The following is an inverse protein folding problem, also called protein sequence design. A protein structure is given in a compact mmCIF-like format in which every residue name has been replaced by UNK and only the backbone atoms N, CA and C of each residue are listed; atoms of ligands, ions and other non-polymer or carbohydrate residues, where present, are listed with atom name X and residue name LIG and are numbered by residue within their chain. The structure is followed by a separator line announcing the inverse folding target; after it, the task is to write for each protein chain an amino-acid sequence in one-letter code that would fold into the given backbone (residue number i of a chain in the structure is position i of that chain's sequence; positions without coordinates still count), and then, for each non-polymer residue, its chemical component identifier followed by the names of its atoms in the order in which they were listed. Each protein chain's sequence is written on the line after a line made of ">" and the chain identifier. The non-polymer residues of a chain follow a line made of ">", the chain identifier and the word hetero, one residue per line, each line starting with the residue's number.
data_IF_489763202820
#
_entry.id   IF_489763202820
#
_cell.length_a   1.000
_cell.length_b   1.000
_cell.length_c   1.000
_cell.angle_alpha   90.00
_cell.angle_beta   90.00
_cell.angle_gamma   90.00
#
_symmetry.space_group_name_H-M   'P 1'
#
loop_
_entity.id
_entity.type
_entity.pdbx_description
1 polymer ?
#
# COMPACT_ATOMS: atom_id res chain seq x y z
N UNK A 1 12.93 -5.41 -2.12
CA UNK A 1 13.17 -4.22 -2.92
C UNK A 1 12.87 -2.86 -3.08
N UNK A 2 13.14 -1.68 -2.83
CA UNK A 2 12.96 -0.80 -3.05
C UNK A 2 13.77 0.45 -3.01
N UNK A 3 13.37 1.89 -3.79
CA UNK A 3 14.33 2.39 -4.24
C UNK A 3 14.17 3.76 -3.28
N UNK A 4 15.55 4.10 -2.63
CA UNK A 4 15.23 5.29 -1.44
C UNK A 4 15.63 6.52 -2.08
N UNK A 5 15.47 7.43 -1.67
CA UNK A 5 16.79 8.82 -2.66
C UNK A 5 17.31 9.51 -0.64
N UNK A 6 18.41 9.72 -0.80
CA UNK A 6 19.06 10.75 0.16
C UNK A 6 18.46 11.92 0.14
N UNK A 7 18.55 12.55 1.16
CA UNK A 7 18.09 13.83 1.52
C UNK A 7 19.22 14.62 2.11
N UNK A 8 18.84 15.99 1.39
CA UNK A 8 20.59 17.02 1.29
C UNK A 8 20.43 16.93 2.98
N UNK A 9 21.32 17.34 3.59
CA UNK A 9 21.54 18.04 4.80
C UNK A 9 20.46 19.00 5.45
N UNK A 10 19.87 19.65 4.91
CA UNK A 10 18.88 20.86 4.95
C UNK A 10 16.85 19.72 5.03
N UNK A 11 17.54 18.69 4.58
CA UNK A 11 16.58 17.26 4.53
C UNK A 11 15.57 17.52 3.20
N UNK A 12 15.94 18.54 2.05
CA UNK A 12 15.31 18.73 1.12
C UNK A 12 15.83 17.43 -0.07
N UNK A 13 15.05 17.45 -1.08
CA UNK A 13 15.62 16.26 -2.05
C UNK A 13 16.21 17.02 -3.64
N UNK A 14 16.92 16.64 -3.84
CA UNK A 14 17.87 17.03 -5.38
C UNK A 14 17.00 15.88 -6.16
N UNK A 15 16.73 16.93 -7.23
CA UNK A 15 15.69 17.08 -8.46
C UNK A 15 16.03 15.84 -9.52
N UNK A 16 17.65 16.14 -9.70
CA UNK A 16 18.73 14.82 -10.10
C UNK A 16 18.56 13.67 -9.53
N UNK A 17 18.39 13.31 -8.71
CA UNK A 17 18.45 12.10 -7.58
C UNK A 17 17.15 11.28 -7.74
N UNK A 18 15.91 12.07 -7.57
CA UNK A 18 15.06 11.54 -7.67
C UNK A 18 14.41 11.04 -9.49
N UNK A 19 14.47 12.56 -10.23
CA UNK A 19 14.99 11.57 -11.22
C UNK A 19 15.55 10.44 -11.78
N UNK A 20 16.55 10.28 -11.11
CA UNK A 20 17.32 9.06 -11.33
C UNK A 20 16.82 7.84 -10.77
N UNK A 21 16.03 7.96 -9.64
CA UNK A 21 15.44 6.64 -8.51
C UNK A 21 14.24 6.86 -9.83
N UNK A 22 13.32 7.80 -9.67
CA UNK A 22 12.00 7.03 -10.76
C UNK A 22 12.79 6.36 -12.55
N UNK A 23 13.10 6.67 -12.72
CA UNK A 23 14.01 5.87 -13.83
C UNK A 23 14.51 4.74 -13.58
N UNK A 24 15.50 4.55 -12.84
CA UNK A 24 15.92 3.17 -12.32
C UNK A 24 14.45 2.30 -11.83
N UNK A 25 13.93 3.03 -11.31
CA UNK A 25 12.69 2.06 -10.77
C UNK A 25 11.42 1.77 -11.49
N UNK A 26 11.04 2.69 -12.82
CA UNK A 26 9.90 2.39 -13.36
C UNK A 26 10.71 2.65 -15.15
N UNK A 27 11.52 2.66 -15.35
CA UNK A 27 12.28 2.38 -16.76
C UNK A 27 13.23 1.56 -16.99
N UNK A 28 14.34 1.58 -16.31
CA UNK A 28 15.63 0.73 -17.07
C UNK A 28 14.93 -0.73 -15.85
N UNK A 29 15.88 -2.28 -17.03
CA UNK A 29 15.47 -3.29 -16.50
C UNK A 29 16.09 -3.99 -15.33
N UNK A 30 16.83 -3.68 -14.48
CA UNK A 30 16.92 -3.35 -13.40
C UNK A 30 15.97 -3.23 -12.40
N UNK A 31 14.88 -2.32 -12.63
CA UNK A 31 13.93 -2.52 -11.66
C UNK A 31 12.30 -3.00 -12.40
N UNK A 32 12.72 -4.08 -13.51
CA UNK A 32 11.69 -4.59 -13.61
C UNK A 32 10.85 -4.89 -12.33
N UNK A 33 11.94 -5.82 -11.72
CA UNK A 33 11.19 -6.98 -10.43
C UNK A 33 10.58 -5.97 -9.49
N UNK A 34 10.95 -4.35 -9.67
CA UNK A 34 10.02 -3.75 -8.51
C UNK A 34 8.76 -3.74 -9.17
N UNK A 35 8.89 -2.75 -10.36
CA UNK A 35 7.45 -2.49 -10.93
C UNK A 35 6.30 -3.64 -10.75
N UNK A 36 6.71 -4.83 -11.27
CA UNK A 36 6.12 -5.78 -11.71
C UNK A 36 5.61 -6.17 -10.12
N UNK A 37 6.57 -6.20 -8.88
CA UNK A 37 5.61 -6.17 -7.60
C UNK A 37 4.70 -5.84 -7.39
N UNK A 38 4.97 -4.32 -7.39
CA UNK A 38 4.36 -3.00 -6.94
C UNK A 38 3.13 -3.43 -7.63
N UNK A 39 2.71 -3.46 -9.20
CA UNK A 39 1.99 -4.21 -10.15
C UNK A 39 1.14 -5.01 -9.22
N UNK A 40 1.65 -6.06 -8.76
CA UNK A 40 0.89 -7.53 -8.45
C UNK A 40 0.10 -6.74 -7.08
N UNK A 41 0.62 -6.23 -6.01
CA UNK A 41 0.41 -5.61 -4.49
C UNK A 41 -0.80 -4.50 -5.23
N UNK A 42 -0.45 -3.86 -6.40
CA UNK A 42 -2.14 -3.01 -7.02
C UNK A 42 -3.34 -3.52 -6.98
N UNK A 43 -2.96 -4.78 -7.76
CA UNK A 43 -4.72 -5.59 -7.49
C UNK A 43 -5.08 -6.01 -6.53
N UNK A 44 -4.20 -6.42 -5.51
CA UNK A 44 -4.41 -7.21 -4.57
C UNK A 44 -5.25 -6.12 -3.77
N UNK A 45 -4.30 -4.94 -3.12
CA UNK A 45 -4.91 -4.08 -2.59
C UNK A 45 -6.04 -2.89 -3.10
N UNK A 46 -5.98 -2.70 -4.30
CA UNK A 46 -7.14 -2.30 -5.33
C UNK A 46 -8.53 -2.93 -5.47
N UNK A 47 -8.24 -4.33 -4.81
CA UNK A 47 -9.34 -4.92 -4.58
C UNK A 47 -10.59 -4.37 -3.85
N UNK A 48 -10.99 -3.11 -4.19
CA UNK A 48 -11.94 -3.03 -2.94
C UNK A 48 -13.34 -3.71 -2.91
N UNK A 49 -13.93 -4.52 -3.85
CA UNK A 49 -15.03 -5.08 -3.66
C UNK A 49 -13.96 -5.79 -2.60
N UNK A 50 -13.32 -6.96 -2.93
CA UNK A 50 -13.05 -8.14 -2.02
C UNK A 50 -12.60 -7.54 -0.27
N UNK A 51 -12.10 -6.27 -0.48
CA UNK A 51 -11.83 -5.98 1.00
C UNK A 51 -13.41 -5.18 1.50
N UNK A 52 -14.20 -4.73 0.98
CA UNK A 52 -15.45 -4.02 1.46
C UNK A 52 -16.07 -5.55 1.60
N UNK A 53 -16.65 -6.44 0.91
CA UNK A 53 -17.60 -7.39 0.66
C UNK A 53 -17.16 -8.44 1.78
N UNK A 54 -15.82 -8.94 1.72
CA UNK A 54 -15.09 -10.18 2.33
C UNK A 54 -14.49 -9.98 3.55
N UNK A 55 -13.13 -9.08 3.50
CA UNK A 55 -12.11 -9.30 4.56
C UNK A 55 -12.79 -7.62 5.57
N UNK A 56 -12.21 -6.74 5.30
CA UNK A 56 -12.60 -5.53 6.06
C UNK A 56 -14.24 -5.74 6.54
N UNK A 57 -15.22 -5.58 5.65
CA UNK A 57 -16.18 -5.09 5.45
C UNK A 57 -17.14 -6.29 6.78
N UNK A 58 -16.69 -7.42 6.59
CA UNK A 58 -16.69 -8.76 7.29
C UNK A 58 -16.75 -8.63 8.73
N UNK A 59 -15.61 -8.41 8.50
CA UNK A 59 -15.13 -8.25 10.01
C UNK A 59 -15.32 -7.24 10.88
N UNK A 60 -15.50 -5.75 10.12
CA UNK A 60 -16.63 -4.76 10.85
C UNK A 60 -17.52 -5.24 10.99
N UNK A 61 -18.59 -6.01 10.34
CA UNK A 61 -19.85 -6.27 10.67
C UNK A 61 -20.08 -7.52 12.05
N UNK A 62 -18.90 -7.83 12.27
CA UNK A 62 -18.95 -9.41 12.83
C UNK A 62 -18.08 -8.38 14.36
N UNK A 63 -17.91 -7.55 14.03
CA UNK A 63 -17.51 -6.31 15.58
C UNK A 63 -18.72 -5.70 16.16
N UNK A 64 -19.67 -4.65 14.98
CA UNK A 64 -20.68 -4.31 15.12
C UNK A 64 -21.93 -5.17 16.00
N UNK A 65 -21.94 -6.25 15.34
CA UNK A 65 -23.07 -7.55 15.40
C UNK A 65 -23.09 -8.37 16.79
N UNK A 66 -21.26 -8.04 17.58
CA UNK A 66 -21.29 -8.84 18.31
C UNK A 66 -20.84 -8.35 19.70
N UNK A 67 -20.32 -6.68 19.64
CA UNK A 67 -20.63 -5.40 20.01
C UNK A 67 -22.18 -5.20 20.79
N UNK A 68 -22.70 -5.41 20.20
CA UNK A 68 -24.23 -5.49 20.15
C UNK A 68 -24.75 -6.23 21.16
N UNK A 69 -24.43 -6.92 20.77
CA UNK A 69 -25.18 -8.57 22.11
C UNK A 69 -25.04 -8.76 22.99
N UNK A 70 -23.55 -7.89 23.48
CA UNK A 70 -23.61 -8.22 24.83
C UNK A 70 -24.21 -6.91 25.88
N UNK A 71 -25.26 -6.18 25.33
CA UNK A 71 -25.42 -4.99 25.88
C UNK A 71 -27.20 -4.89 25.81
N UNK A 72 -27.54 -5.87 25.51
CA UNK A 72 -29.15 -6.70 25.32
C UNK A 72 -29.23 -8.25 26.53
N UNK A 73 -28.06 -7.74 27.52
CA UNK A 73 -28.59 -9.10 28.52
C UNK A 73 -27.85 -8.47 30.08
N UNK A 74 -28.70 -7.35 30.52
CA UNK A 74 -28.59 -6.81 31.59
C UNK A 74 -29.76 -6.32 32.24
#
# INVERSE_FOLDING_TARGET
>A
MAVEVQRRGDGSFSRNDIAKALRHAMVEEEGERLRSNARKAATVFGDHKLHQDHYIGQFVNFLKNNTTKRSSGS
#
